data_IF_011899559245
#
_entry.id   IF_011899559245
#
_cell.length_a   1.000
_cell.length_b   1.000
_cell.length_c   1.000
_cell.angle_alpha   90.00
_cell.angle_beta   90.00
_cell.angle_gamma   90.00
#
_symmetry.space_group_name_H-M   'P 1'
#
loop_
_entity.id
_entity.type
_entity.pdbx_description
1 polymer ?
#
# COMPACT_ATOMS: atom_id res chain seq x y z
N UNK A 1 4.88 4.24 -15.14
CA UNK A 1 3.59 3.92 -14.97
C UNK A 1 3.16 4.79 -13.71
N UNK A 2 3.45 4.85 -12.44
CA UNK A 2 3.69 5.09 -11.60
C UNK A 2 3.54 7.09 -11.11
N UNK A 3 4.99 7.16 -12.19
CA UNK A 3 5.54 8.88 -12.20
C UNK A 3 4.42 8.91 -13.27
N UNK A 4 4.27 8.75 -14.43
CA UNK A 4 3.42 9.56 -15.19
C UNK A 4 2.16 9.79 -14.40
N UNK A 5 1.24 8.68 -13.80
CA UNK A 5 0.26 8.53 -12.93
C UNK A 5 0.54 10.15 -12.06
N UNK A 6 1.32 10.53 -11.43
CA UNK A 6 1.53 10.96 -10.58
C UNK A 6 1.82 12.64 -10.98
N UNK A 7 2.57 13.12 -12.02
CA UNK A 7 2.35 14.16 -13.10
C UNK A 7 0.91 14.58 -13.46
N UNK A 8 0.24 13.35 -14.15
CA UNK A 8 -1.15 13.78 -14.79
C UNK A 8 -2.07 13.86 -13.84
N UNK A 9 -1.82 13.43 -12.07
CA UNK A 9 -2.61 13.55 -11.00
C UNK A 9 -2.50 15.02 -10.04
N UNK A 10 -1.06 15.49 -10.71
CA UNK A 10 -0.63 16.37 -10.21
C UNK A 10 -0.05 16.37 -8.67
N UNK A 11 0.81 14.96 -8.43
CA UNK A 11 1.04 14.90 -7.37
C UNK A 11 -0.18 14.33 -5.89
N UNK A 12 -1.44 13.43 -6.67
CA UNK A 12 -2.20 12.90 -5.78
C UNK A 12 -2.12 10.96 -5.83
N UNK A 13 -1.26 10.65 -6.40
CA UNK A 13 -1.14 9.33 -6.53
C UNK A 13 -0.81 8.91 -5.08
N UNK A 14 -1.21 7.56 -4.45
CA UNK A 14 -0.28 6.82 -3.58
C UNK A 14 -0.72 5.59 -3.94
N UNK A 15 0.86 5.24 -3.90
CA UNK A 15 1.36 3.50 -4.31
C UNK A 15 1.27 2.52 -3.48
N UNK A 16 -0.31 1.85 -3.47
CA UNK A 16 -0.42 0.78 -2.76
C UNK A 16 0.14 -0.60 -3.40
N UNK A 17 0.69 -1.15 -2.12
CA UNK A 17 1.43 -2.12 -2.79
C UNK A 17 1.28 -3.48 -2.02
N UNK A 18 1.52 -4.69 -2.27
CA UNK A 18 1.34 -5.90 -1.00
C UNK A 18 1.99 -7.19 -1.91
N UNK A 19 2.31 -8.53 -1.23
CA UNK A 19 2.88 -9.74 -1.94
C UNK A 19 2.20 -10.27 -3.35
N UNK A 20 0.97 -9.91 -2.66
CA UNK A 20 -0.18 -10.70 -3.58
C UNK A 20 -0.47 -12.03 -2.81
N UNK A 21 -1.76 -12.71 -3.35
CA UNK A 21 -1.80 -14.12 -2.83
C UNK A 21 -2.42 -14.67 -4.20
N UNK A 22 -2.31 -16.33 -3.82
CA UNK A 22 -2.47 -17.07 -5.75
C UNK A 22 -3.95 -17.82 -4.88
N UNK A 23 -5.15 -17.17 -4.74
CA UNK A 23 -6.29 -17.78 -3.90
C UNK A 23 -7.07 -18.50 -5.17
N UNK A 24 -7.22 -17.43 -6.07
CA UNK A 24 -7.85 -17.60 -7.40
C UNK A 24 -7.30 -18.92 -8.60
N UNK A 25 -5.36 -19.06 -8.13
CA UNK A 25 -4.99 -19.38 -9.27
C UNK A 25 -3.92 -18.31 -10.03
N UNK A 26 -4.32 -16.92 -9.83
CA UNK A 26 -3.65 -16.10 -10.89
C UNK A 26 -2.21 -15.80 -10.56
N UNK A 27 -1.37 -16.63 -9.60
CA UNK A 27 0.08 -16.23 -9.56
C UNK A 27 0.35 -17.54 -10.45
N UNK A 28 -0.42 -19.31 -10.14
CA UNK A 28 0.57 -20.38 -10.25
C UNK A 28 0.38 -20.34 -11.74
N UNK A 29 -1.11 -19.92 -12.61
CA UNK A 29 -1.58 -20.10 -14.02
C UNK A 29 -0.40 -19.11 -15.08
N UNK A 30 -0.05 -18.42 -14.14
CA UNK A 30 0.98 -17.32 -15.10
C UNK A 30 2.59 -17.93 -14.71
N UNK A 31 2.48 -19.16 -14.26
CA UNK A 31 3.88 -19.46 -14.18
C UNK A 31 4.44 -18.55 -13.15
N UNK A 32 3.85 -17.76 -12.02
CA UNK A 32 4.66 -16.89 -11.41
C UNK A 32 5.09 -17.35 -9.87
N UNK A 33 5.90 -17.17 -9.19
CA UNK A 33 5.97 -17.21 -8.17
C UNK A 33 4.89 -17.61 -7.13
N UNK A 34 4.62 -18.68 -6.27
CA UNK A 34 3.53 -19.41 -5.21
C UNK A 34 4.05 -18.73 -4.14
N UNK A 35 5.49 -19.04 -3.91
CA UNK A 35 5.55 -19.20 -2.15
C UNK A 35 5.40 -17.42 -1.37
N UNK A 36 4.82 -17.29 -0.73
CA UNK A 36 4.52 -16.37 -0.05
C UNK A 36 5.57 -15.75 0.63
N UNK A 37 6.66 -16.25 1.18
CA UNK A 37 8.53 -15.98 1.71
C UNK A 37 9.12 -15.67 0.77
N UNK A 38 9.08 -15.99 -0.45
CA UNK A 38 10.00 -15.74 -1.83
C UNK A 38 9.66 -14.20 -2.24
N UNK A 39 7.86 -14.34 -2.56
CA UNK A 39 7.40 -13.48 -2.81
C UNK A 39 7.38 -11.77 -1.93
N UNK A 40 7.35 -12.17 -0.44
CA UNK A 40 7.52 -10.92 0.71
C UNK A 40 9.04 -10.71 0.41
N UNK A 41 9.97 -11.59 0.08
CA UNK A 41 11.19 -10.89 0.33
C UNK A 41 11.67 -9.91 -1.14
N UNK A 42 11.03 -10.39 -2.54
CA UNK A 42 10.83 -9.86 -4.01
C UNK A 42 10.24 -8.57 -3.25
N UNK A 43 9.55 -8.18 -2.58
CA UNK A 43 8.81 -6.99 -2.23
C UNK A 43 9.80 -6.12 -1.64
N UNK A 44 9.92 -6.85 -0.55
CA UNK A 44 10.86 -6.09 0.27
C UNK A 44 12.42 -5.44 -0.40
N UNK A 45 12.70 -6.53 -1.36
CA UNK A 45 14.37 -5.93 -2.26
C UNK A 45 13.69 -4.91 -2.97
N UNK A 46 12.54 -4.69 -3.97
CA UNK A 46 12.09 -4.35 -4.84
C UNK A 46 11.64 -2.72 -4.42
N UNK A 47 10.69 -2.69 -3.52
CA UNK A 47 10.39 -1.35 -2.51
C UNK A 47 12.13 -0.69 -2.13
N UNK A 48 12.68 -1.11 -1.87
CA UNK A 48 14.23 -0.47 -1.40
C UNK A 48 14.72 0.42 -2.89
N UNK A 49 14.56 -0.46 -4.21
CA UNK A 49 15.24 0.27 -5.27
C UNK A 49 13.89 1.10 -5.77
N UNK A 50 13.07 0.91 -5.41
CA UNK A 50 12.10 1.27 -5.95
C UNK A 50 12.09 2.89 -5.60
N UNK A 51 12.39 2.89 -3.90
CA UNK A 51 11.70 4.06 -3.23
C UNK A 51 13.33 5.04 -3.77
N UNK A 52 14.14 4.46 -3.98
CA UNK A 52 15.93 5.19 -4.04
C UNK A 52 15.76 5.59 -5.46
N UNK A 53 14.63 5.33 -6.60
CA UNK A 53 14.62 5.44 -7.54
C UNK A 53 13.71 6.89 -7.89
N UNK A 54 12.73 6.91 -7.10
CA UNK A 54 12.17 7.55 -7.04
C UNK A 54 12.14 9.12 -6.55
N UNK A 55 13.00 8.59 -5.52
CA UNK A 55 13.63 9.82 -4.99
C UNK A 55 15.03 10.59 -5.46
N UNK A 56 15.27 10.11 -6.94
CA UNK A 56 15.69 10.88 -7.80
C UNK A 56 17.58 10.09 -7.58
N UNK A 57 17.86 9.31 -7.24
CA UNK A 57 19.18 8.40 -7.62
C UNK A 57 18.70 7.71 -8.25
N UNK A 58 20.67 7.92 -9.14
CA UNK A 58 20.92 6.77 -9.57
C UNK A 58 21.20 5.37 -8.79
N UNK A 59 20.36 4.61 -9.15
CA UNK A 59 20.38 2.94 -8.32
C UNK A 59 21.24 2.31 -9.13
N UNK A 60 22.49 1.73 -8.92
CA UNK A 60 23.22 0.28 -9.01
C UNK A 60 22.81 -0.48 -7.64
N UNK A 61 22.33 -1.80 -7.83
CA UNK A 61 21.79 -2.77 -6.31
C UNK A 61 21.86 -4.17 -7.59
N UNK A 62 22.69 -4.79 -6.84
CA UNK A 62 22.82 -6.34 -6.87
C UNK A 62 22.33 -7.26 -5.30
N UNK A 63 21.21 -7.52 -5.88
CA UNK A 63 20.20 -8.48 -4.79
C UNK A 63 20.13 -10.01 -4.91
N UNK A 64 19.32 -10.92 -4.15
CA UNK A 64 19.11 -11.94 -4.87
C UNK A 64 17.74 -11.60 -5.70
N UNK A 65 16.79 -11.01 -5.58
CA UNK A 65 15.64 -11.08 -6.61
C UNK A 65 15.96 -10.17 -7.66
N UNK A 66 16.77 -8.86 -7.81
CA UNK A 66 16.88 -7.78 -8.74
C UNK A 66 18.15 -6.97 -8.75
N UNK A 67 18.65 -7.61 -10.02
CA UNK A 67 20.17 -6.38 -10.30
C UNK A 67 20.03 -5.14 -11.12
N UNK A 68 20.16 -4.04 -10.72
CA UNK A 68 19.95 -2.60 -11.97
C UNK A 68 21.57 -2.72 -11.26
N UNK A 69 21.52 -1.70 -12.89
CA UNK A 69 22.78 -1.25 -13.37
C UNK A 69 22.86 0.10 -13.42
N UNK A 70 23.30 0.81 -12.76
CA UNK A 70 23.04 2.63 -12.95
C UNK A 70 21.98 3.04 -13.58
N UNK A 71 20.74 2.88 -13.16
CA UNK A 71 19.62 3.03 -13.68
C UNK A 71 19.27 4.35 -12.77
N UNK A 72 18.82 5.23 -13.45
CA UNK A 72 18.07 6.68 -12.64
C UNK A 72 16.36 6.80 -13.38
N UNK A 73 15.20 6.87 -12.96
CA UNK A 73 14.09 7.44 -13.29
C UNK A 73 13.85 9.03 -14.03
N UNK A 74 13.49 8.28 -14.97
CA UNK A 74 12.58 9.92 -15.87
C UNK A 74 11.58 9.58 -16.58
N UNK A 75 10.60 10.67 -16.14
CA UNK A 75 10.47 12.12 -15.54
C UNK A 75 10.18 11.38 -14.34
N UNK A 76 11.23 12.69 -12.99
CA UNK A 76 11.07 12.21 -11.81
C UNK A 76 9.09 12.63 -11.52
N UNK A 77 9.16 12.03 -10.21
CA UNK A 77 7.86 12.39 -9.82
C UNK A 77 7.58 14.03 -9.55
N UNK A 78 6.22 13.87 -9.27
CA UNK A 78 5.77 15.48 -9.04
C UNK A 78 6.02 15.60 -7.24
N UNK A 79 5.44 14.79 -6.77
CA UNK A 79 5.28 14.39 -5.08
C UNK A 79 6.72 14.00 -4.52
N UNK A 80 7.28 15.13 -3.32
CA UNK A 80 8.89 14.78 -3.10
C UNK A 80 8.62 14.60 -1.80
N UNK A 81 9.34 13.58 -1.23
CA UNK A 81 10.61 12.95 -1.72
C UNK A 81 10.16 12.02 -2.54
N UNK A 82 9.37 11.58 -2.85
CA UNK A 82 8.56 10.61 -3.35
C UNK A 82 6.96 10.22 -3.16
N UNK A 83 6.50 9.92 -4.16
CA UNK A 83 4.82 8.85 -4.16
C UNK A 83 4.84 8.72 -2.94
N UNK A 84 3.88 8.54 -2.25
CA UNK A 84 3.39 7.64 -0.65
C UNK A 84 3.54 6.30 -0.79
N UNK A 85 3.63 5.86 -0.20
CA UNK A 85 4.05 3.81 -0.42
C UNK A 85 3.33 3.49 0.57
N UNK A 86 1.98 2.15 0.76
CA UNK A 86 1.38 1.99 1.14
C UNK A 86 0.97 0.69 1.09
N UNK A 87 1.48 -0.23 2.28
CA UNK A 87 2.10 -1.77 2.16
C UNK A 87 0.35 -2.13 2.89
N UNK A 88 0.13 -3.55 2.23
CA UNK A 88 -1.04 -4.16 2.80
C UNK A 88 -0.38 -5.07 3.65
N UNK A 89 -1.10 -5.42 4.60
CA UNK A 89 -0.86 -6.49 5.90
C UNK A 89 -1.78 -7.04 6.29
N UNK A 90 -2.21 -8.65 6.07
CA UNK A 90 -2.85 -9.41 6.23
C UNK A 90 -3.50 -9.61 7.74
N UNK A 91 -4.23 -9.78 8.48
CA UNK A 91 -4.74 -9.98 9.75
C UNK A 91 -3.66 -10.13 10.90
N UNK A 92 -3.23 -11.49 11.57
CA UNK A 92 -2.20 -10.75 12.26
C UNK A 92 -0.95 -11.06 11.77
N UNK A 93 -0.76 -11.01 10.67
CA UNK A 93 1.41 -11.28 9.88
C UNK A 93 2.09 -10.34 10.12
N UNK A 94 2.52 -10.24 11.19
CA UNK A 94 3.70 -8.92 11.53
C UNK A 94 4.94 -8.53 10.78
N UNK A 95 5.00 -9.29 9.46
CA UNK A 95 5.95 -9.37 9.08
C UNK A 95 5.47 -8.26 7.74
N UNK A 96 4.47 -8.19 7.26
CA UNK A 96 3.85 -7.03 6.38
C UNK A 96 3.80 -6.03 7.08
N UNK A 97 3.42 -6.10 8.23
CA UNK A 97 3.27 -4.85 9.35
C UNK A 97 4.73 -4.09 9.46
N UNK A 98 5.68 -4.88 9.80
CA UNK A 98 7.11 -4.40 10.06
C UNK A 98 7.71 -3.72 8.80
N UNK A 99 7.23 -4.27 7.77
CA UNK A 99 7.23 -3.42 6.15
C UNK A 99 6.76 -2.56 5.91
N UNK A 100 5.44 -2.02 6.00
CA UNK A 100 5.03 -1.08 6.09
C UNK A 100 5.58 -0.08 6.99
N UNK A 101 5.76 -0.01 8.43
CA UNK A 101 6.65 0.92 9.36
C UNK A 101 7.74 1.62 8.64
N UNK A 102 8.13 0.93 7.58
CA UNK A 102 9.46 1.35 6.75
C UNK A 102 8.71 2.65 6.19
N UNK A 103 7.58 2.76 5.07
CA UNK A 103 7.06 3.45 4.42
C UNK A 103 6.82 4.34 5.29
N UNK A 104 5.12 5.31 4.18
CA UNK A 104 4.50 6.33 4.97
C UNK A 104 2.85 5.38 4.94
N UNK A 105 2.59 4.62 5.01
CA UNK A 105 1.03 3.50 5.49
C UNK A 105 1.51 2.49 5.19
N UNK A 106 -0.04 1.68 6.14
CA UNK A 106 -0.86 0.72 5.88
C UNK A 106 -1.75 -0.01 5.65
N UNK A 107 -1.79 -0.93 5.42
CA UNK A 107 -3.39 -1.23 4.60
C UNK A 107 -3.54 -2.07 5.32
N UNK A 108 -4.46 -2.00 6.68
CA UNK A 108 -4.92 -3.67 7.10
C UNK A 108 -6.06 -4.41 6.31
N UNK A 109 -5.59 -5.65 6.52
CA UNK A 109 -6.79 -6.86 5.45
C UNK A 109 -7.28 -7.73 6.55
N UNK A 110 -8.60 -7.79 6.45
CA UNK A 110 -9.07 -9.12 7.64
C UNK A 110 -8.70 -9.15 8.59
N UNK A 111 -8.92 -7.56 9.19
CA UNK A 111 -8.63 -7.48 11.01
C UNK A 111 -9.48 -6.97 11.62
N UNK A 112 -9.76 -7.45 13.05
CA UNK A 112 -10.38 -7.12 14.25
C UNK A 112 -9.73 -6.00 14.59
N UNK A 113 -10.54 -5.21 15.99
CA UNK A 113 -10.11 -4.52 16.58
C UNK A 113 -8.45 -4.95 17.31
N UNK A 114 -8.20 -5.97 17.50
CA UNK A 114 -7.75 -6.38 18.76
C UNK A 114 -6.01 -6.81 17.57
N UNK A 115 -6.12 -7.52 16.60
CA UNK A 115 -5.60 -7.57 14.88
C UNK A 115 -4.98 -6.26 15.01
N UNK A 116 -6.12 -5.22 14.43
CA UNK A 116 -5.13 -3.86 14.10
C UNK A 116 -4.55 -3.23 15.17
N UNK A 117 -4.91 -2.96 16.42
CA UNK A 117 -4.47 -2.74 17.56
C UNK A 117 -3.03 -2.88 17.95
N UNK A 118 -2.63 -4.32 17.36
CA UNK A 118 -1.16 -4.87 17.61
C UNK A 118 -0.30 -4.84 16.12
N UNK A 119 -1.61 -4.36 15.51
CA UNK A 119 -0.40 -3.91 14.19
C UNK A 119 0.24 -2.43 14.57
N UNK A 120 -0.95 -1.52 14.97
CA UNK A 120 -0.53 -0.48 15.17
C UNK A 120 0.90 -0.03 16.45
N UNK A 121 0.88 -1.02 17.49
CA UNK A 121 1.73 -1.11 18.37
C UNK A 121 2.78 -1.62 17.78
N UNK A 122 2.93 -2.82 16.43
CA UNK A 122 4.05 -2.97 15.75
C UNK A 122 4.98 -1.36 15.38
N UNK A 123 4.15 -0.88 14.49
CA UNK A 123 4.55 0.44 13.87
C UNK A 123 5.40 1.18 14.66
N UNK A 124 4.24 1.63 15.79
CA UNK A 124 5.04 2.34 16.63
C UNK A 124 6.20 1.82 17.39
N UNK A 125 6.69 0.36 17.69
CA UNK A 125 7.26 0.22 18.06
C UNK A 125 8.58 0.16 16.97
N UNK A 126 8.49 0.15 15.75
CA UNK A 126 9.72 0.47 14.93
C UNK A 126 9.69 1.58 14.34
N UNK A 127 8.81 1.94 14.56
CA UNK A 127 8.85 3.92 13.85
C UNK A 127 9.27 4.65 15.55
N UNK A 128 9.27 4.30 16.60
CA UNK A 128 8.98 5.32 17.55
C UNK A 128 7.34 6.20 17.86
N UNK A 129 6.76 6.46 16.89
CA UNK A 129 5.53 7.14 16.62
C UNK A 129 4.43 6.68 15.65
N UNK A 130 3.47 7.14 15.22
CA UNK A 130 2.80 6.83 14.25
C UNK A 130 2.43 8.69 13.70
N UNK A 131 3.17 9.52 13.74
CA UNK A 131 3.46 10.91 13.37
C UNK A 131 3.87 10.68 11.85
N UNK A 132 2.96 11.43 11.14
CA UNK A 132 2.61 11.29 9.17
C UNK A 132 2.80 9.71 9.15
N UNK A 133 2.23 9.09 9.78
CA UNK A 133 1.94 7.70 9.03
C UNK A 133 0.55 7.69 8.82
N UNK A 134 -0.13 6.85 7.60
CA UNK A 134 -1.39 6.61 6.95
C UNK A 134 -1.82 5.25 7.65
N UNK A 135 -2.82 5.10 8.39
CA UNK A 135 -3.69 3.76 8.30
C UNK A 135 -5.10 4.15 7.53
N UNK A 136 -4.98 3.04 6.96
CA UNK A 136 -6.27 3.18 5.80
C UNK A 136 -7.17 1.93 6.05
N UNK A 137 -8.27 1.61 6.58
CA UNK A 137 -9.44 0.85 6.30
C UNK A 137 -10.24 0.90 5.63
N UNK A 138 -10.85 -0.53 5.43
CA UNK A 138 -11.71 -0.52 4.27
C UNK A 138 -12.91 -0.58 4.75
N UNK A 139 -14.27 -0.30 4.58
CA UNK A 139 -15.16 -0.65 4.36
C UNK A 139 -16.10 -0.16 3.23
N UNK A 140 -17.27 -0.59 3.23
CA UNK A 140 -18.29 -1.02 2.08
C UNK A 140 -19.14 1.23 2.13
N UNK A 141 -19.30 1.34 0.85
CA UNK A 141 -20.19 2.91 0.68
C UNK A 141 -21.26 2.59 1.62
N UNK A 142 -21.98 1.56 1.22
CA UNK A 142 -22.96 1.42 2.43
C UNK A 142 -22.81 1.12 3.82
N UNK A 143 -21.43 0.49 4.11
CA UNK A 143 -20.95 -0.37 5.36
C UNK A 143 -20.70 1.15 6.39
N UNK A 144 -20.99 0.22 7.64
CA UNK A 144 -20.47 1.46 8.50
C UNK A 144 -19.12 1.53 9.14
N UNK A 145 -17.97 2.46 9.26
CA UNK A 145 -16.93 2.51 9.85
C UNK A 145 -16.58 1.58 11.49
N UNK A 146 -15.89 1.10 11.17
CA UNK A 146 -15.37 -0.04 12.19
C UNK A 146 -15.83 0.46 13.26
N UNK A 147 -15.75 0.27 14.50
CA UNK A 147 -15.81 0.66 15.91
C UNK A 147 -13.77 1.47 16.29
N UNK A 148 -13.33 0.21 15.78
CA UNK A 148 -12.07 0.15 16.04
C UNK A 148 -11.30 1.49 15.20
N UNK A 149 -11.78 1.87 14.61
CA UNK A 149 -11.54 2.94 13.56
C UNK A 149 -11.06 4.24 13.90
N UNK A 150 -11.28 4.67 14.71
CA UNK A 150 -11.28 5.62 16.38
C UNK A 150 -10.01 5.64 16.71
N UNK A 151 -9.36 4.09 16.95
CA UNK A 151 -8.01 4.12 17.61
C UNK A 151 -7.09 4.42 16.70
N UNK A 152 -7.08 4.85 15.21
CA UNK A 152 -5.68 5.38 14.63
C UNK A 152 -5.80 4.96 13.57
N UNK A 153 -7.12 4.58 12.60
CA UNK A 153 -6.88 4.88 11.38
C UNK A 153 -6.73 6.85 10.92
N UNK A 154 -6.64 7.00 9.65
CA UNK A 154 -6.08 8.12 9.10
C UNK A 154 -7.16 7.98 7.83
N UNK A 155 -7.42 7.04 7.21
CA UNK A 155 -8.18 6.65 5.97
C UNK A 155 -9.36 5.92 5.87
N UNK A 156 -10.45 5.84 5.43
CA UNK A 156 -11.34 5.21 4.88
C UNK A 156 -11.31 4.94 3.54
N UNK A 157 -11.23 3.50 3.54
CA UNK A 157 -11.32 3.15 2.14
C UNK A 157 -12.85 3.09 1.56
N UNK A 158 -13.91 3.27 1.20
CA UNK A 158 -15.13 2.68 0.46
C UNK A 158 -15.07 2.40 -0.38
N UNK A 159 -15.46 0.44 -0.56
CA UNK A 159 -15.72 0.24 -1.67
C UNK A 159 -16.96 -0.12 -2.24
N UNK A 160 -17.01 -0.49 -3.82
CA UNK A 160 -18.33 -0.56 -4.27
C UNK A 160 -18.35 -1.72 -4.53
N UNK A 161 -19.52 -2.77 -4.45
CA UNK A 161 -20.14 -4.49 -4.65
C UNK A 161 -19.19 -4.15 -6.23
N UNK A 162 -19.32 -5.54 -6.93
CA UNK A 162 -18.17 -5.84 -7.80
C UNK A 162 -18.54 -5.27 -9.12
N UNK A 163 -20.09 -5.29 -8.95
CA UNK A 163 -20.93 -4.34 -10.07
C UNK A 163 -21.45 -3.18 -9.81
N UNK A 164 -21.40 -2.31 -9.65
CA UNK A 164 -21.48 -1.21 -9.42
C UNK A 164 -22.53 -0.35 -10.39
N UNK A 165 -23.86 0.53 -10.39
CA UNK A 165 -23.86 1.36 -11.24
C UNK A 165 -22.66 2.38 -11.64
N UNK A 166 -22.61 2.88 -13.09
CA UNK A 166 -21.36 4.00 -12.92
C UNK A 166 -21.95 5.21 -12.48
N UNK A 167 -23.11 5.77 -12.60
CA UNK A 167 -23.84 7.06 -12.03
C UNK A 167 -23.65 7.02 -10.62
N UNK A 168 -24.04 5.67 -9.90
CA UNK A 168 -23.62 5.66 -8.31
C UNK A 168 -22.23 5.55 -8.06
N UNK A 169 -20.92 5.34 -8.74
CA UNK A 169 -20.06 5.66 -8.38
C UNK A 169 -19.55 7.06 -8.81
N UNK A 170 -19.80 7.72 -9.64
CA UNK A 170 -19.28 9.20 -10.23
C UNK A 170 -20.00 10.23 -9.34
N UNK A 171 -21.34 9.66 -8.78
CA UNK A 171 -21.74 10.82 -7.86
C UNK A 171 -21.09 10.52 -6.60
N UNK A 172 -20.83 9.33 -6.02
CA UNK A 172 -20.19 9.26 -4.91
C UNK A 172 -18.46 10.31 -5.08
N UNK A 173 -18.04 9.95 -6.18
CA UNK A 173 -16.68 10.82 -6.42
C UNK A 173 -16.70 12.14 -6.63
N UNK A 174 -18.17 12.29 -6.80
CA UNK A 174 -17.96 14.28 -7.15
C UNK A 174 -18.54 14.55 -5.77
N UNK A 175 -19.42 13.89 -5.04
CA UNK A 175 -20.10 14.60 -4.30
C UNK A 175 -19.34 14.08 -2.23
N UNK A 176 -18.24 13.16 -2.52
CA UNK A 176 -17.77 12.54 -1.35
C UNK A 176 -18.80 11.68 -0.69
N UNK A 177 -18.20 10.50 0.24
CA UNK A 177 -18.87 9.86 0.99
C UNK A 177 -20.57 10.72 1.34
N UNK A 178 -21.43 9.71 1.76
CA UNK A 178 -22.50 10.63 2.15
C UNK A 178 -22.04 10.43 3.70
N UNK A 179 -22.31 11.90 4.28
CA UNK A 179 -22.02 12.37 5.97
C UNK A 179 -22.32 11.12 7.02
#
# INVERSE_FOLDING_TARGET
EVVTLDLLSLGRVTLGVGSGVDTGGELSRLDEVVDPRTRGARLDEGLRVLARLFEGETVAHIGEHYTVDGVALEPRPAQMPRPPIWCAARGSALKPVRRAARYDGVFPIEVDADTFRRALDEIEAVRGDLDGFDVCLRTTVEGEVPPFAEEGATWLLRDFPAVADPDTVFDAVVHGPPG
#
